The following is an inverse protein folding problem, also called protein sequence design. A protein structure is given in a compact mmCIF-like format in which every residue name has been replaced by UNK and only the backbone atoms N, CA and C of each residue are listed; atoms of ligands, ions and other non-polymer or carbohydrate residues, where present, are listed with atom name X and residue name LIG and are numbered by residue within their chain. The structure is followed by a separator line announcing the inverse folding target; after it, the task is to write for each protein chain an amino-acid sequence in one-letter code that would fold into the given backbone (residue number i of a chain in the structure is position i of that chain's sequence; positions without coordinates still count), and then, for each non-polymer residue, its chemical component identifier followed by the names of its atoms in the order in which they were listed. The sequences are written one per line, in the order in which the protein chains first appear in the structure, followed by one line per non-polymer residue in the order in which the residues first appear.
data_IF_873289338484
#
_entry.id   IF_873289338484
#
_cell.length_a   1.000
_cell.length_b   1.000
_cell.length_c   1.000
_cell.angle_alpha   90.00
_cell.angle_beta   90.00
_cell.angle_gamma   90.00
#
_symmetry.space_group_name_H-M   'P 1'
#
loop_
_entity.id
_entity.type
_entity.pdbx_description
1 polymer ?
#
# COMPACT_ATOMS: atom_id res chain seq x y z
N UNK A 1 -38.27 -33.77 46.68
CA UNK A 1 -38.00 -34.03 45.50
C UNK A 1 -37.26 -32.33 44.75
N UNK A 2 -35.75 -32.50 45.05
CA UNK A 2 -35.08 -31.41 44.20
C UNK A 2 -35.37 -31.27 43.18
N UNK A 3 -35.75 -30.53 42.23
CA UNK A 3 -35.79 -29.60 41.16
C UNK A 3 -34.32 -29.34 41.03
N UNK A 4 -33.62 -30.37 39.87
CA UNK A 4 -32.49 -29.65 39.30
C UNK A 4 -32.35 -28.49 38.70
N UNK A 5 -32.54 -27.18 38.25
CA UNK A 5 -32.46 -26.04 37.38
C UNK A 5 -31.43 -26.79 36.27
N UNK A 6 -31.58 -27.33 34.98
CA UNK A 6 -30.64 -27.54 34.16
C UNK A 6 -30.54 -25.75 33.66
N UNK A 7 -29.60 -25.10 34.11
CA UNK A 7 -28.78 -23.77 33.46
C UNK A 7 -28.93 -24.41 31.89
N UNK A 8 -29.43 -24.74 31.07
CA UNK A 8 -28.88 -24.52 29.67
C UNK A 8 -28.07 -23.12 29.45
N UNK A 9 -26.80 -23.30 29.39
CA UNK A 9 -25.84 -21.97 29.04
C UNK A 9 -26.26 -21.80 27.29
N UNK A 10 -27.00 -20.42 27.42
CA UNK A 10 -26.52 -19.49 26.11
C UNK A 10 -25.53 -18.74 25.84
N UNK A 11 -24.95 -19.62 24.87
CA UNK A 11 -23.91 -18.87 24.11
C UNK A 11 -23.94 -17.35 24.26
N UNK A 12 -23.02 -16.50 24.59
CA UNK A 12 -23.28 -15.42 24.83
C UNK A 12 -21.98 -15.40 23.09
N UNK A 13 -22.06 -14.03 22.56
CA UNK A 13 -21.79 -13.50 21.08
C UNK A 13 -20.66 -13.73 21.44
N UNK A 14 -19.59 -13.97 20.56
CA UNK A 14 -17.81 -13.77 20.97
C UNK A 14 -17.24 -13.38 20.21
N UNK A 15 -17.06 -11.80 19.34
CA UNK A 15 -16.49 -11.00 18.26
C UNK A 15 -15.28 -11.31 18.00
N UNK A 16 -15.09 -11.57 16.89
CA UNK A 16 -13.69 -11.27 16.02
C UNK A 16 -13.61 -10.37 15.31
N UNK A 17 -12.95 -9.66 15.29
CA UNK A 17 -12.18 -8.69 13.70
C UNK A 17 -11.41 -8.37 13.28
N UNK A 18 -11.50 -8.17 11.92
CA UNK A 18 -10.89 -8.58 10.92
C UNK A 18 -10.75 -7.40 9.81
N UNK A 19 -10.08 -7.02 9.20
CA UNK A 19 -9.60 -6.06 8.36
C UNK A 19 -9.75 -6.44 6.40
N UNK A 20 -9.75 -5.64 6.12
CA UNK A 20 -9.62 -6.00 4.58
C UNK A 20 -8.26 -5.66 3.94
N UNK A 21 -7.36 -5.06 4.24
CA UNK A 21 -5.75 -4.66 3.85
C UNK A 21 -4.94 -6.08 3.47
N UNK A 22 -5.31 -6.72 3.87
CA UNK A 22 -4.43 -8.20 3.18
C UNK A 22 -5.08 -9.36 2.19
N UNK A 23 -6.59 -9.29 1.84
CA UNK A 23 -7.42 -9.93 0.86
C UNK A 23 -6.66 -10.77 -0.33
N UNK A 24 -5.93 -9.56 -1.05
CA UNK A 24 -5.86 -9.48 -2.57
C UNK A 24 -5.15 -11.08 -3.15
N UNK A 25 -3.91 -11.19 -2.60
CA UNK A 25 -3.02 -11.95 -2.82
C UNK A 25 -2.90 -13.24 -1.84
N UNK A 26 -3.58 -13.95 -0.85
CA UNK A 26 -3.61 -15.17 -0.65
C UNK A 26 -4.36 -16.13 -1.57
N UNK A 27 -3.79 -15.87 -3.10
CA UNK A 27 -4.54 -16.64 -4.11
C UNK A 27 -3.98 -18.35 -3.59
N UNK A 28 -3.29 -18.84 -2.83
CA UNK A 28 -3.33 -20.07 -2.31
C UNK A 28 -4.18 -20.36 -1.40
N UNK A 29 -4.87 -19.44 -0.58
CA UNK A 29 -5.99 -19.24 0.44
C UNK A 29 -7.49 -19.55 -0.73
N UNK A 30 -7.26 -19.17 -1.53
CA UNK A 30 -8.50 -19.78 -2.60
C UNK A 30 -8.28 -21.00 -3.20
N UNK A 31 -6.90 -21.58 -2.56
CA UNK A 31 -6.52 -22.93 -3.09
C UNK A 31 -6.37 -23.76 -1.84
N UNK A 32 -6.20 -23.22 -0.56
CA UNK A 32 -6.06 -24.08 0.90
C UNK A 32 -7.33 -23.78 1.66
N UNK A 33 -8.21 -24.24 1.42
CA UNK A 33 -9.62 -23.68 2.71
C UNK A 33 -9.27 -23.59 4.26
N UNK A 34 -7.82 -24.01 4.79
CA UNK A 34 -8.08 -24.21 6.03
C UNK A 34 -6.82 -22.73 6.47
N UNK A 35 -6.28 -22.27 5.36
CA UNK A 35 -5.40 -20.98 5.56
C UNK A 35 -6.02 -19.22 5.32
N UNK A 36 -7.42 -19.01 5.26
CA UNK A 36 -8.48 -17.96 5.77
C UNK A 36 -8.35 -17.59 7.78
N UNK A 37 -6.75 -17.87 7.66
CA UNK A 37 -6.22 -17.10 9.20
C UNK A 37 -5.84 -15.31 8.45
N UNK A 38 -7.26 -15.11 8.17
CA UNK A 38 -7.36 -13.59 7.88
C UNK A 38 -7.06 -12.61 9.65
N UNK A 39 -5.43 -12.69 9.62
CA UNK A 39 -4.75 -12.06 10.81
C UNK A 39 -5.83 -10.77 11.34
N UNK A 40 -5.93 -10.77 12.47
CA UNK A 40 -6.36 -9.84 13.42
C UNK A 40 -5.96 -8.29 12.82
N UNK A 41 -7.22 -7.80 13.16
CA UNK A 41 -6.84 -5.72 12.73
C UNK A 41 -5.25 -5.50 12.60
N UNK A 42 -5.07 -5.19 11.16
CA UNK A 42 -3.30 -4.41 11.18
C UNK A 42 -3.46 -3.03 11.81
N UNK A 43 -2.51 -2.61 12.91
CA UNK A 43 -2.47 -2.20 13.69
C UNK A 43 -0.83 -1.92 13.46
N UNK A 44 -0.64 -0.29 13.46
CA UNK A 44 -1.41 1.26 13.08
C UNK A 44 -1.48 1.59 11.79
N UNK A 45 -2.43 2.12 11.89
CA UNK A 45 -3.01 2.81 10.19
C UNK A 45 -2.33 3.87 10.17
N UNK A 46 -2.37 4.09 8.79
CA UNK A 46 -2.09 5.23 7.93
C UNK A 46 -3.33 6.62 8.10
N UNK A 47 -2.72 7.52 8.50
CA UNK A 47 -4.01 8.96 9.13
C UNK A 47 -4.17 9.01 7.23
N UNK A 48 -5.67 9.01 7.14
CA UNK A 48 -6.29 9.13 5.89
C UNK A 48 -6.73 8.32 5.10
N UNK A 49 -6.52 7.08 5.54
CA UNK A 49 -6.99 5.81 5.18
C UNK A 49 -8.19 5.27 5.55
N UNK A 50 -8.53 5.03 4.24
CA UNK A 50 -10.30 4.24 4.36
C UNK A 50 -9.85 2.81 4.01
N UNK A 51 -10.64 2.07 4.88
CA UNK A 51 -10.63 0.74 4.45
C UNK A 51 -12.00 -0.16 5.83
N UNK A 52 -12.47 -1.65 5.80
CA UNK A 52 -13.33 -2.28 5.91
C UNK A 52 -12.44 -2.77 7.21
N UNK A 53 -13.59 -3.25 8.53
CA UNK A 53 -13.62 -3.59 9.37
C UNK A 53 -14.45 -4.59 9.33
N UNK A 54 -14.36 -6.22 9.50
CA UNK A 54 -15.41 -7.62 9.67
C UNK A 54 -15.77 -7.71 10.72
N UNK A 55 -16.63 -7.65 10.95
CA UNK A 55 -17.31 -8.68 12.63
C UNK A 55 -17.70 -9.34 12.61
N UNK A 56 -17.05 -10.56 12.95
CA UNK A 56 -17.85 -11.92 13.33
C UNK A 56 -18.42 -11.93 14.30
N UNK A 57 -19.08 -12.86 14.84
CA UNK A 57 -19.25 -14.20 16.09
C UNK A 57 -19.12 -15.41 15.75
N UNK A 58 -17.90 -15.61 16.46
CA UNK A 58 -17.12 -17.04 16.51
C UNK A 58 -17.89 -18.04 17.37
N UNK A 59 -19.14 -17.62 17.99
CA UNK A 59 -20.37 -18.37 18.65
C UNK A 59 -21.74 -18.57 17.17
N UNK A 60 -21.91 -18.01 16.18
CA UNK A 60 -22.85 -17.75 15.54
C UNK A 60 -23.84 -17.58 15.96
N UNK A 61 -24.26 -16.66 16.69
CA UNK A 61 -25.45 -16.61 17.82
C UNK A 61 -26.12 -15.03 17.39
N UNK A 62 -25.23 -14.52 16.29
CA UNK A 62 -26.25 -13.51 16.17
C UNK A 62 -26.20 -13.20 14.65
N UNK A 63 -27.03 -11.97 14.36
CA UNK A 63 -27.27 -11.82 12.92
C UNK A 63 -27.04 -10.75 12.54
N UNK A 64 -26.49 -9.40 13.70
CA UNK A 64 -26.70 -8.12 13.82
C UNK A 64 -27.50 -7.23 13.60
N UNK A 65 -28.67 -7.82 13.52
CA UNK A 65 -29.89 -6.88 13.33
C UNK A 65 -30.15 -5.98 14.47
N UNK A 66 -30.15 -4.66 14.52
CA UNK A 66 -30.30 -3.68 15.17
C UNK A 66 -28.86 -3.13 16.30
N UNK A 67 -28.06 -4.15 16.02
CA UNK A 67 -26.66 -4.13 16.44
C UNK A 67 -26.41 -2.62 15.55
N UNK A 68 -25.47 -1.68 16.43
CA UNK A 68 -24.29 -0.38 16.62
C UNK A 68 -22.93 -0.71 16.21
N UNK A 69 -22.49 0.12 16.37
CA UNK A 69 -21.01 0.66 16.06
C UNK A 69 -20.73 2.16 16.14
N UNK A 70 -19.69 2.46 17.87
CA UNK A 70 -19.29 3.90 17.79
C UNK A 70 -17.87 3.82 17.88
N UNK A 71 -17.22 4.97 17.58
CA UNK A 71 -16.28 5.29 17.45
C UNK A 71 -15.58 6.00 18.97
N UNK A 72 -14.77 5.09 19.91
CA UNK A 72 -14.41 6.32 21.19
C UNK A 72 -13.73 7.88 20.50
N UNK A 73 -13.27 8.07 19.65
CA UNK A 73 -12.82 9.24 19.06
C UNK A 73 -13.14 9.33 17.74
N UNK A 74 -13.74 10.04 17.38
CA UNK A 74 -14.22 10.12 15.85
C UNK A 74 -13.15 11.33 15.39
N UNK A 75 -12.14 11.75 16.50
CA UNK A 75 -11.02 12.62 15.72
C UNK A 75 -9.54 12.11 14.78
N UNK A 76 -9.60 10.39 15.38
CA UNK A 76 -8.75 9.21 15.77
C UNK A 76 -9.57 8.37 14.39
N UNK A 77 -10.59 7.91 14.33
CA UNK A 77 -11.10 6.64 13.62
C UNK A 77 -12.46 7.41 13.22
N UNK A 78 -13.21 7.38 11.89
CA UNK A 78 -14.58 7.85 11.62
C UNK A 78 -15.45 6.77 10.93
N UNK A 79 -16.24 6.40 11.60
CA UNK A 79 -16.95 5.55 10.80
C UNK A 79 -17.89 6.48 9.91
N UNK A 80 -17.78 5.70 8.27
CA UNK A 80 -18.46 6.29 7.36
C UNK A 80 -19.98 5.81 7.33
N UNK A 81 -19.49 4.03 7.23
CA UNK A 81 -21.11 3.21 6.99
C UNK A 81 -20.93 1.78 7.59
N UNK A 82 -22.16 1.54 8.06
CA UNK A 82 -22.30 0.12 8.84
C UNK A 82 -23.33 -0.47 7.79
N UNK A 83 -22.96 -2.15 7.34
CA UNK A 83 -23.68 -2.87 6.95
C UNK A 83 -23.87 -4.39 7.54
N UNK A 84 -24.67 -5.18 7.59
CA UNK A 84 -24.30 -6.82 7.47
C UNK A 84 -24.89 -7.31 6.40
N UNK A 85 -24.35 -7.91 6.38
CA UNK A 85 -24.37 -9.41 5.09
C UNK A 85 -24.64 -10.98 5.70
N UNK A 86 -25.24 -11.28 5.13
CA UNK A 86 -24.91 -12.92 5.20
C UNK A 86 -23.99 -13.31 4.57
N UNK A 87 -23.71 -14.37 5.12
CA UNK A 87 -22.28 -14.77 4.26
C UNK A 87 -22.07 -16.38 4.58
N UNK A 88 -22.34 -16.80 3.31
CA UNK A 88 -21.69 -18.80 3.07
C UNK A 88 -20.64 -19.39 3.23
N UNK A 89 -19.82 -19.39 4.18
CA UNK A 89 -18.56 -19.90 4.40
C UNK A 89 -18.66 -21.55 4.13
N UNK A 90 -19.59 -22.32 3.87
CA UNK A 90 -19.98 -23.79 4.10
C UNK A 90 -20.45 -24.19 2.84
N UNK A 91 -19.84 -24.27 1.58
CA UNK A 91 -21.33 -24.64 0.79
C UNK A 91 -21.72 -26.25 0.18
N UNK A 92 -21.43 -26.66 1.66
CA UNK A 92 -21.44 -27.98 2.30
C UNK A 92 -22.75 -28.33 3.72
N UNK A 93 -22.79 -26.99 4.22
CA UNK A 93 -23.77 -27.40 5.39
C UNK A 93 -25.05 -26.62 5.45
N UNK A 94 -26.31 -26.75 5.03
CA UNK A 94 -27.14 -26.29 4.31
C UNK A 94 -28.35 -25.52 5.43
N UNK A 95 -27.84 -25.32 5.87
CA UNK A 95 -28.73 -24.47 7.77
C UNK A 95 -27.87 -23.22 8.21
N UNK A 96 -26.64 -22.99 8.42
CA UNK A 96 -25.83 -21.64 9.29
C UNK A 96 -26.09 -20.82 8.46
N UNK A 97 -26.83 -19.95 9.03
CA UNK A 97 -26.72 -18.47 8.42
C UNK A 97 -25.98 -17.79 9.22
N UNK A 98 -24.53 -17.54 8.36
CA UNK A 98 -23.37 -16.60 9.28
C UNK A 98 -23.94 -15.14 8.54
N UNK A 99 -23.60 -14.31 9.45
CA UNK A 99 -23.77 -12.88 9.15
C UNK A 99 -22.55 -12.63 10.06
N UNK A 100 -22.01 -10.88 9.01
CA UNK A 100 -20.91 -10.22 9.17
C UNK A 100 -21.34 -8.87 9.33
N UNK A 101 -20.81 -8.57 10.38
CA UNK A 101 -20.79 -6.51 10.34
C UNK A 101 -20.04 -5.80 9.56
N UNK A 102 -20.00 -5.32 8.98
CA UNK A 102 -19.10 -4.21 7.73
C UNK A 102 -19.10 -3.28 7.96
N UNK A 103 -17.99 -2.59 8.67
CA UNK A 103 -17.49 -1.21 9.35
C UNK A 103 -16.74 -0.40 8.45
N UNK A 104 -17.27 0.71 6.92
CA UNK A 104 -16.53 1.32 6.60
C UNK A 104 -15.71 2.66 7.38
N UNK A 105 -14.44 2.60 7.46
CA UNK A 105 -13.84 3.56 8.67
C UNK A 105 -12.94 4.33 7.38
N UNK A 106 -12.45 5.34 8.21
CA UNK A 106 -11.81 6.28 7.60
C UNK A 106 -10.57 6.40 9.41
N UNK A 107 -9.26 6.06 8.85
CA UNK A 107 -8.22 6.81 9.96
C UNK A 107 -7.82 8.59 9.46
N UNK A 108 -8.35 9.15 11.18
CA UNK A 108 -8.60 10.43 10.28
C UNK A 108 -7.30 10.85 10.98
N UNK A 109 -6.46 10.84 11.84
CA UNK A 109 -5.44 11.56 12.82
C UNK A 109 -4.45 10.43 13.99
N UNK A 110 -3.60 10.98 14.05
CA UNK A 110 -2.61 10.31 14.81
C UNK A 110 -3.09 10.13 16.29
N UNK A 111 -3.47 8.79 17.11
CA UNK A 111 -3.92 8.54 17.97
C UNK A 111 -4.41 6.83 18.66
N UNK A 112 -5.09 6.90 19.20
CA UNK A 112 -5.96 5.70 19.96
C UNK A 112 -7.10 5.60 20.04
N UNK A 113 -7.81 5.11 19.25
CA UNK A 113 -9.62 5.06 19.61
C UNK A 113 -10.01 3.54 20.12
N UNK A 114 -11.27 3.25 20.14
CA UNK A 114 -12.06 1.64 20.55
C UNK A 114 -12.71 1.73 19.20
N UNK A 115 -13.50 0.73 18.56
CA UNK A 115 -14.24 0.52 17.65
C UNK A 115 -15.02 -0.23 18.71
N UNK A 116 -16.00 0.40 19.26
CA UNK A 116 -17.28 -0.05 20.10
C UNK A 116 -18.29 -0.57 19.45
N UNK A 117 -19.16 -2.02 19.79
CA UNK A 117 -20.04 -2.79 19.33
C UNK A 117 -21.22 -2.66 20.39
N UNK A 118 -22.07 -2.51 19.93
CA UNK A 118 -23.63 -2.42 20.68
C UNK A 118 -24.66 -3.17 20.16
N UNK A 119 -25.15 -3.68 21.29
CA UNK A 119 -26.31 -4.95 20.79
C UNK A 119 -27.76 -3.76 20.65
N UNK A 120 -28.90 -4.68 19.92
CA UNK A 120 -30.09 -4.58 19.72
C UNK A 120 -30.60 -3.71 21.05
N UNK A 121 -30.06 -3.63 22.01
CA UNK A 121 -30.74 -3.22 23.39
C UNK A 121 -29.62 -1.78 23.95
N UNK A 122 -28.69 -1.45 23.24
CA UNK A 122 -28.12 -0.56 23.45
C UNK A 122 -26.47 -1.04 24.42
N UNK A 123 -26.59 -2.42 24.69
CA UNK A 123 -25.37 -2.93 25.52
C UNK A 123 -24.16 -3.15 24.96
N UNK A 124 -23.23 -2.81 25.75
CA UNK A 124 -21.97 -3.03 25.02
C UNK A 124 -21.81 -4.43 25.14
N UNK A 125 -21.01 -4.85 23.99
CA UNK A 125 -20.40 -6.21 23.96
C UNK A 125 -19.32 -6.44 23.90
N UNK A 126 -18.28 -5.74 23.04
CA UNK A 126 -17.32 -5.95 22.67
C UNK A 126 -16.33 -4.58 22.38
N UNK A 127 -14.99 -4.50 22.16
CA UNK A 127 -14.20 -3.12 21.32
C UNK A 127 -12.78 -4.04 21.09
N UNK A 128 -12.48 -3.15 19.66
CA UNK A 128 -11.67 -3.26 19.55
C UNK A 128 -10.15 -1.61 18.97
N UNK A 129 -9.39 -2.14 19.80
CA UNK A 129 -8.45 -0.92 20.15
C UNK A 129 -7.74 -0.78 18.06
N UNK A 130 -7.86 0.82 17.88
CA UNK A 130 -6.99 0.97 16.78
C UNK A 130 -6.31 1.79 16.94
N UNK A 131 -5.17 2.01 16.50
CA UNK A 131 -4.09 3.09 16.59
C UNK A 131 -3.77 3.59 15.42
N UNK A 132 -3.87 4.93 15.06
CA UNK A 132 -2.90 5.65 14.04
C UNK A 132 -2.28 6.17 14.33
N UNK A 133 -1.28 6.30 12.97
CA UNK A 133 0.07 7.09 12.77
C UNK A 133 -0.20 8.34 11.67
N UNK A 134 1.05 9.53 11.93
CA UNK A 134 1.39 9.83 10.64
C UNK A 134 2.85 9.18 10.44
N UNK A 135 2.99 9.14 8.94
CA UNK A 135 4.31 8.59 8.69
C UNK A 135 5.77 9.52 9.20
N UNK A 136 6.73 9.67 9.16
CA UNK A 136 7.55 9.95 9.32
C UNK A 136 8.80 9.42 8.14
N UNK A 137 8.50 8.52 7.45
CA UNK A 137 9.33 7.97 6.48
C UNK A 137 8.59 7.15 5.36
N UNK A 138 8.75 7.77 4.14
CA UNK A 138 8.48 6.70 2.84
C UNK A 138 9.17 5.91 2.34
N UNK A 139 9.12 4.88 2.05
CA UNK A 139 9.79 3.93 1.07
C UNK A 139 9.25 3.37 0.18
N UNK A 140 9.93 3.66 -1.17
CA UNK A 140 9.61 2.99 -2.35
C UNK A 140 9.82 1.82 -2.75
N UNK A 141 9.01 0.61 -2.72
CA UNK A 141 9.30 -0.53 -2.95
C UNK A 141 9.20 -1.07 -4.43
N UNK A 142 10.08 -1.52 -5.36
CA UNK A 142 9.65 -1.86 -6.62
C UNK A 142 8.97 -2.79 -7.05
N UNK A 143 7.85 -2.45 -7.73
CA UNK A 143 6.89 -3.17 -7.91
C UNK A 143 7.42 -4.80 -9.17
N UNK A 144 8.49 -5.19 -8.67
CA UNK A 144 9.40 -5.94 -9.05
C UNK A 144 8.34 -7.48 -9.59
N UNK A 145 8.72 -8.62 -9.67
CA UNK A 145 7.63 -9.86 -9.58
C UNK A 145 7.55 -10.48 -7.89
N UNK A 146 6.28 -9.64 -7.41
CA UNK A 146 5.80 -9.66 -6.42
C UNK A 146 5.14 -10.88 -6.87
N UNK A 147 4.84 -11.76 -7.29
CA UNK A 147 4.18 -12.92 -8.22
C UNK A 147 4.75 -14.12 -8.21
N UNK A 148 6.13 -14.37 -7.56
CA UNK A 148 6.76 -16.12 -7.40
C UNK A 148 7.23 -15.48 -5.95
N UNK A 149 6.13 -16.54 -5.08
CA UNK A 149 7.12 -17.67 -3.44
C UNK A 149 8.47 -17.81 -3.97
N UNK A 150 8.95 -16.34 -2.99
CA UNK A 150 10.46 -16.36 -3.16
C UNK A 150 10.99 -16.52 -1.94
N UNK A 151 11.09 -17.36 -1.06
CA UNK A 151 11.91 -17.71 0.13
C UNK A 151 12.75 -16.06 0.26
N UNK A 152 12.83 -15.39 1.01
CA UNK A 152 13.61 -14.06 1.71
C UNK A 152 14.15 -13.38 1.09
N UNK A 153 14.23 -13.34 -0.04
CA UNK A 153 14.86 -11.84 -0.99
C UNK A 153 14.05 -10.93 -1.20
N UNK A 154 13.29 -9.90 -1.09
CA UNK A 154 12.96 -8.28 -1.15
C UNK A 154 14.08 -7.64 -1.59
N UNK A 155 14.09 -7.45 -3.03
CA UNK A 155 15.24 -6.28 -3.96
C UNK A 155 15.14 -5.29 -3.10
N UNK A 156 15.69 -5.15 -2.05
CA UNK A 156 15.75 -3.65 -1.80
C UNK A 156 16.67 -2.69 -3.38
N UNK A 157 16.19 -1.53 -3.10
CA UNK A 157 16.08 -0.44 -4.06
C UNK A 157 17.83 0.20 -3.38
N UNK A 158 18.66 -0.10 -4.45
CA UNK A 158 20.18 0.58 -4.28
C UNK A 158 19.84 2.12 -3.90
N UNK A 159 21.03 3.13 -4.02
CA UNK A 159 20.62 4.74 -3.38
C UNK A 159 20.41 5.33 -4.90
N UNK A 160 20.73 4.56 -5.63
CA UNK A 160 20.67 4.95 -6.91
C UNK A 160 20.23 4.33 -8.32
N UNK A 161 18.85 4.64 -8.25
CA UNK A 161 17.95 4.08 -8.83
C UNK A 161 18.01 4.80 -10.01
N UNK A 162 17.89 4.55 -11.52
CA UNK A 162 18.12 4.94 -12.45
C UNK A 162 17.06 4.19 -13.49
N UNK A 163 16.01 5.23 -13.51
CA UNK A 163 15.08 5.57 -14.84
C UNK A 163 16.19 5.40 -16.23
N UNK A 164 15.74 4.84 -17.04
CA UNK A 164 16.40 4.73 -18.52
C UNK A 164 15.04 6.02 -18.77
N UNK A 165 15.41 7.41 -19.97
CA UNK A 165 14.48 7.89 -21.03
C UNK A 165 13.43 6.66 -21.83
N UNK A 166 12.69 7.03 -21.84
CA UNK A 166 11.35 7.01 -21.97
C UNK A 166 11.11 5.26 -21.69
N UNK A 167 11.38 5.17 -19.99
CA UNK A 167 11.26 4.23 -19.19
C UNK A 167 10.55 4.77 -18.25
N UNK A 168 8.92 3.79 -18.08
CA UNK A 168 8.22 3.55 -17.28
C UNK A 168 8.59 2.69 -15.95
N UNK A 169 8.84 2.82 -14.55
CA UNK A 169 8.57 2.37 -13.49
C UNK A 169 7.54 2.20 -12.32
N UNK A 170 6.55 1.55 -11.69
CA UNK A 170 6.09 1.10 -10.69
C UNK A 170 6.57 0.78 -9.59
N UNK A 171 6.33 1.36 -8.53
CA UNK A 171 6.37 1.20 -7.01
C UNK A 171 5.32 1.29 -6.11
N UNK A 172 5.41 0.39 -5.08
CA UNK A 172 4.74 0.46 -3.88
C UNK A 172 5.02 1.35 -3.41
N UNK A 173 4.33 1.70 -2.41
CA UNK A 173 4.67 3.00 -1.38
C UNK A 173 4.27 2.23 -0.08
N UNK A 174 4.94 2.85 0.69
CA UNK A 174 5.03 2.14 1.83
C UNK A 174 4.87 3.19 3.17
N UNK A 175 4.34 3.25 4.15
CA UNK A 175 4.80 4.37 5.38
C UNK A 175 5.23 3.96 6.64
N UNK A 176 5.88 4.32 6.90
CA UNK A 176 6.37 4.19 8.38
C UNK A 176 6.50 5.58 9.34
N UNK A 177 6.28 5.17 10.64
CA UNK A 177 6.56 5.91 12.02
C UNK A 177 7.37 5.09 12.88
N UNK A 178 9.06 6.03 13.27
CA UNK A 178 9.71 5.70 13.93
C UNK A 178 9.97 4.01 13.82
N UNK A 179 10.04 3.48 12.51
CA UNK A 179 10.15 1.94 12.02
C UNK A 179 9.22 1.17 11.97
N UNK A 180 8.14 1.58 12.44
CA UNK A 180 7.09 0.50 12.51
C UNK A 180 6.02 0.94 10.81
N UNK A 181 5.77 0.06 10.29
CA UNK A 181 4.88 0.14 9.05
C UNK A 181 3.70 0.39 9.62
N UNK A 182 2.84 1.72 8.83
CA UNK A 182 1.34 1.69 9.16
C UNK A 182 0.72 1.72 8.05
N UNK A 183 -0.57 0.92 7.90
CA UNK A 183 -1.72 0.12 7.46
C UNK A 183 -2.39 0.69 6.63
N UNK A 184 -2.77 0.67 5.58
CA UNK A 184 -3.83 1.54 4.60
C UNK A 184 -3.44 2.11 3.47
N UNK A 185 -4.45 2.71 2.60
CA UNK A 185 -4.20 3.53 1.02
C UNK A 185 -4.75 4.76 1.06
N UNK A 186 -4.72 5.34 0.16
CA UNK A 186 -5.44 6.58 -0.18
C UNK A 186 -5.23 7.86 0.00
N UNK A 187 -3.34 7.87 0.83
CA UNK A 187 -2.85 8.84 0.92
C UNK A 187 -1.57 9.95 0.08
N UNK A 188 -1.16 8.60 -1.15
CA UNK A 188 0.06 9.13 -2.06
C UNK A 188 -0.57 10.19 -2.97
N UNK A 189 0.21 11.35 -2.92
CA UNK A 189 0.13 12.64 -3.16
C UNK A 189 1.91 12.64 -3.90
N UNK A 190 2.30 12.44 -4.95
CA UNK A 190 3.65 12.75 -5.37
C UNK A 190 3.69 13.98 -6.45
N UNK A 191 4.73 14.24 -6.09
CA UNK A 191 5.36 15.71 -6.96
C UNK A 191 6.57 15.41 -7.19
N UNK A 192 7.17 15.61 -8.48
CA UNK A 192 8.44 15.86 -8.64
C UNK A 192 9.06 17.25 -9.39
N UNK A 193 10.07 17.65 -9.06
CA UNK A 193 10.76 19.04 -9.50
C UNK A 193 11.56 18.89 -10.84
N UNK A 194 11.75 17.47 -11.15
CA UNK A 194 12.80 17.13 -12.38
C UNK A 194 12.12 17.26 -13.87
N UNK A 195 13.01 17.98 -14.64
CA UNK A 195 11.82 18.30 -15.84
C UNK A 195 12.07 17.27 -16.88
N UNK A 196 12.65 15.90 -16.50
CA UNK A 196 12.65 14.74 -17.16
C UNK A 196 11.74 13.83 -16.63
N UNK A 197 10.50 13.96 -15.57
CA UNK A 197 9.67 13.55 -15.25
C UNK A 197 8.39 13.77 -15.80
N UNK A 198 7.73 13.21 -17.21
CA UNK A 198 6.33 13.39 -17.74
C UNK A 198 4.94 13.51 -16.95
N UNK A 199 4.89 12.17 -16.44
CA UNK A 199 4.03 11.88 -15.80
C UNK A 199 4.23 11.31 -14.30
N UNK A 200 3.85 11.45 -13.17
CA UNK A 200 3.78 11.17 -11.67
C UNK A 200 2.22 10.83 -11.17
N UNK A 201 2.33 9.15 -11.38
CA UNK A 201 0.69 9.24 -11.30
C UNK A 201 0.75 8.24 -9.70
N UNK A 202 -0.19 8.78 -8.49
CA UNK A 202 -0.39 7.94 -7.42
C UNK A 202 -1.63 7.08 -7.98
N UNK A 203 -1.90 5.91 -7.48
CA UNK A 203 -3.23 5.25 -7.30
C UNK A 203 -3.38 4.00 -6.42
N UNK A 204 -4.34 3.90 -5.59
CA UNK A 204 -4.55 3.44 -4.67
C UNK A 204 -5.00 1.72 -4.76
N UNK A 205 -4.88 1.53 -6.18
CA UNK A 205 -5.27 0.23 -6.22
C UNK A 205 -4.40 0.10 -7.62
N UNK A 206 -3.75 -1.11 -7.60
CA UNK A 206 -3.36 -2.10 -9.35
C UNK A 206 -2.67 -3.59 -8.37
N UNK A 207 -3.13 -3.90 -9.96
CA UNK A 207 -3.40 -5.46 -9.93
C UNK A 207 -4.45 -5.97 -8.81
N UNK A 208 -5.08 -5.41 -8.54
CA UNK A 208 -6.21 -5.66 -7.59
C UNK A 208 -5.92 -5.59 -5.95
N UNK A 209 -4.59 -4.82 -6.08
CA UNK A 209 -4.07 -4.57 -4.35
C UNK A 209 -4.85 -3.65 -3.98
N UNK A 210 -5.33 -3.08 -2.77
CA UNK A 210 -5.70 -1.91 -2.05
C UNK A 210 -4.46 -1.33 -1.40
N UNK A 211 -3.51 -0.91 -2.43
CA UNK A 211 -2.23 -0.32 -1.66
C UNK A 211 -2.16 0.85 -2.52
N UNK A 212 -1.01 2.01 -1.95
CA UNK A 212 -0.86 2.88 -2.35
C UNK A 212 0.20 2.18 -3.82
N UNK A 213 0.53 2.93 -4.75
CA UNK A 213 1.39 2.77 -5.55
C UNK A 213 1.73 4.28 -6.30
N UNK A 214 3.03 4.13 -6.97
CA UNK A 214 3.45 5.62 -7.78
C UNK A 214 4.20 4.79 -8.83
N UNK A 215 3.65 5.25 -10.04
CA UNK A 215 4.41 4.85 -11.03
C UNK A 215 4.83 6.72 -11.98
N UNK A 216 6.47 6.23 -12.23
CA UNK A 216 7.06 7.19 -12.87
C UNK A 216 7.25 6.65 -14.06
N UNK A 217 7.05 7.67 -15.18
CA UNK A 217 7.10 7.57 -16.24
C UNK A 217 8.62 9.16 -17.00
N UNK A 218 9.72 8.78 -17.84
CA UNK A 218 10.38 9.53 -17.91
C UNK A 218 10.26 10.21 -19.51
N UNK A 219 10.59 11.43 -20.03
CA UNK A 219 11.08 11.29 -21.35
C UNK A 219 11.70 10.77 -22.04
N UNK A 220 12.29 10.68 -23.31
CA UNK A 220 13.52 10.76 -23.97
C UNK A 220 14.54 11.28 -23.65
N UNK A 221 15.38 10.48 -23.17
CA UNK A 221 17.04 12.04 -23.18
C UNK A 221 17.53 11.86 -24.23
N UNK A 222 17.43 12.38 -25.12
CA UNK A 222 18.42 12.52 -26.33
C UNK A 222 19.17 12.59 -25.97
N UNK A 223 20.40 11.67 -26.60
CA UNK A 223 21.75 11.33 -26.06
C UNK A 223 22.66 12.60 -27.00
N UNK A 224 23.56 13.75 -26.25
CA UNK A 224 24.19 14.56 -26.33
C UNK A 224 23.79 15.94 -27.29
N UNK A 225 23.56 16.85 -25.92
CA UNK A 225 23.89 18.48 -26.34
C UNK A 225 25.14 18.84 -25.96
N UNK A 226 25.93 17.85 -25.21
CA UNK A 226 27.09 17.95 -24.66
C UNK A 226 28.35 17.34 -25.37
N UNK A 227 28.03 16.54 -26.45
CA UNK A 227 29.22 15.98 -26.57
C UNK A 227 29.97 16.20 -28.35
N UNK A 228 28.56 17.63 -28.86
CA UNK A 228 28.70 18.18 -30.04
C UNK A 228 29.51 19.47 -30.11
N UNK A 229 29.50 20.14 -29.08
CA UNK A 229 30.78 21.67 -28.93
C UNK A 229 32.00 21.08 -29.14
N UNK A 230 32.75 20.02 -28.15
CA UNK A 230 34.01 19.89 -28.30
C UNK A 230 34.70 19.19 -29.55
N UNK A 231 33.87 17.96 -30.27
CA UNK A 231 34.40 17.95 -31.57
C UNK A 231 34.26 18.95 -32.63
N UNK A 232 33.27 19.95 -33.03
CA UNK A 232 33.38 20.74 -33.82
C UNK A 232 34.69 21.57 -33.24
N UNK A 233 34.98 22.12 -31.70
CA UNK A 233 36.14 23.03 -31.86
C UNK A 233 37.71 22.09 -32.08
N UNK A 234 37.78 20.93 -32.12
CA UNK A 234 38.68 20.00 -32.46
C UNK A 234 39.16 19.98 -34.16
N UNK A 235 37.85 19.79 -34.41
CA UNK A 235 38.10 19.68 -36.07
C UNK A 235 38.33 21.67 -37.13
N UNK A 236 38.23 22.39 -35.87
CA UNK A 236 38.40 23.91 -36.62
C UNK A 236 39.93 24.17 -36.18
N UNK A 237 40.57 23.76 -35.36
CA UNK A 237 41.85 23.80 -35.28
C UNK A 237 43.17 22.98 -36.03
N UNK A 238 42.71 21.92 -36.51
CA UNK A 238 43.50 21.54 -37.44
C UNK A 238 43.41 21.54 -39.25
N UNK A 239 42.82 22.80 -39.31
CA UNK A 239 42.56 23.04 -40.43
C UNK A 239 43.65 24.43 -40.59
N UNK A 240 44.72 24.96 -39.80
CA UNK A 240 45.63 25.97 -40.04
C UNK A 240 46.84 25.13 -40.86
N UNK A 241 46.85 25.38 -41.97
CA UNK A 241 48.18 24.97 -42.97
C UNK A 241 49.65 25.95 -41.90
N UNK A 242 50.48 25.32 -41.78
CA UNK A 242 51.58 25.82 -41.79
C UNK A 242 52.27 26.24 -42.62
N UNK A 243 52.42 27.50 -42.65
CA UNK A 243 53.36 28.00 -43.74
C UNK A 243 54.50 27.16 -43.70
N UNK A 244 55.31 26.28 -44.47
CA UNK A 244 56.21 26.40 -44.41
C UNK A 244 57.42 27.54 -45.31
N UNK A 245 58.35 28.13 -44.39
CA UNK A 245 59.31 28.12 -44.71
C UNK A 245 60.56 28.41 -45.27
N UNK A 246 60.90 28.16 -46.99
CA UNK A 246 61.09 27.65 -47.83
C UNK A 246 62.81 28.57 -47.24
N UNK A 247 64.21 27.82 -46.77
CA UNK A 247 65.42 28.40 -46.83
C UNK A 247 65.58 27.85 -47.95
N UNK A 248 66.39 28.57 -49.15
CA UNK A 248 66.73 28.04 -50.25
C UNK A 248 68.44 29.13 -49.95
N UNK A 249 69.60 28.57 -49.78
CA UNK A 249 71.11 29.22 -50.25
C UNK A 249 71.62 28.38 -51.59
N UNK A 250 72.01 29.74 -52.06
CA UNK A 250 72.85 28.91 -53.33
C UNK A 250 73.97 30.22 -53.37
N UNK A 251 75.26 29.74 -53.49
CA UNK A 251 76.55 30.52 -53.63
C UNK A 251 76.67 30.59 -55.02
N UNK A 252 77.12 32.19 -55.17
CA UNK A 252 78.41 32.02 -56.26
C UNK A 252 78.27 32.12 -57.75
N UNK A 253 78.69 33.73 -58.54
CA UNK A 253 79.63 33.64 -59.55
C UNK A 253 79.84 34.94 -59.63
N UNK A 254 81.06 35.80 -59.93
CA UNK A 254 81.13 36.93 -60.24
C UNK A 254 82.46 37.33 -59.69
#
# INVERSE_FOLDING_TARGET
MLATLALTACKEPDLRFEDNLDLAYDIAAVFIPDKLEADELHSPYLAGAEFRIYIWDDNDVTNFKGWHVESSDESVLRIIDVDREEYDWDEDDDNDEDWVLIVEVQAMGAGQAELEVYDRNEDFVDAAPIEVGVPNQVELRPAGPMFIDRDGVIPQLGPNQKLIGDGTATFEVEYYLDGARLWGRGSVSATSESPLIISLWGRETFLDEERDWLTISTDAVEPDAVGDREHRRARQRQRRPGHRLHRGRRRGRG
#
